data_IF_657193239929
#
_entry.id   IF_657193239929
#
_cell.length_a   1.000
_cell.length_b   1.000
_cell.length_c   1.000
_cell.angle_alpha   90.00
_cell.angle_beta   90.00
_cell.angle_gamma   90.00
#
_symmetry.space_group_name_H-M   'P 1'
#
loop_
_entity.id
_entity.type
_entity.pdbx_description
1 polymer ?
#
# COMPACT_ATOMS: atom_id res chain seq x y z
N UNK A 1 20.85 31.29 -25.25
CA UNK A 1 19.35 30.16 -25.23
C UNK A 1 19.27 29.90 -24.39
N UNK A 2 18.23 30.26 -23.51
CA UNK A 2 17.91 30.00 -21.67
C UNK A 2 16.41 29.08 -21.94
N UNK A 3 16.81 27.97 -21.15
CA UNK A 3 15.95 26.48 -21.22
C UNK A 3 14.58 27.65 -20.46
N UNK A 4 13.35 27.17 -21.02
CA UNK A 4 12.00 27.22 -20.06
C UNK A 4 11.96 26.76 -18.91
N UNK A 5 11.44 26.79 -17.44
CA UNK A 5 10.73 25.91 -16.78
C UNK A 5 9.76 24.95 -17.19
N UNK A 6 10.25 23.48 -17.14
CA UNK A 6 9.08 22.82 -17.01
C UNK A 6 8.38 22.89 -15.97
N UNK A 7 7.48 23.67 -15.14
CA UNK A 7 6.95 23.22 -13.78
C UNK A 7 5.78 23.43 -14.68
N UNK A 8 4.58 22.50 -14.10
CA UNK A 8 3.02 22.52 -14.17
C UNK A 8 2.72 23.59 -13.38
N UNK A 9 1.77 24.28 -13.66
CA UNK A 9 1.66 25.37 -12.71
C UNK A 9 0.93 24.69 -11.42
N UNK A 10 1.44 25.49 -10.18
CA UNK A 10 0.73 24.60 -9.22
C UNK A 10 -0.84 24.54 -8.98
N UNK A 11 -1.79 23.33 -8.77
CA UNK A 11 -3.05 23.16 -9.66
C UNK A 11 -4.12 24.00 -8.62
N UNK A 12 -4.71 24.82 -9.69
CA UNK A 12 -5.59 26.56 -9.43
C UNK A 12 -6.36 26.05 -8.01
N UNK A 13 -5.67 26.64 -6.84
CA UNK A 13 -6.82 26.71 -5.19
C UNK A 13 -8.19 26.94 -6.02
N UNK A 14 -8.79 25.50 -5.38
CA UNK A 14 -10.16 25.86 -5.53
C UNK A 14 -10.55 26.89 -5.23
N UNK A 15 -11.49 27.74 -5.65
CA UNK A 15 -11.89 29.07 -5.84
C UNK A 15 -13.48 29.83 -4.58
N UNK A 16 -12.87 29.14 -3.51
CA UNK A 16 -13.59 29.46 -2.15
C UNK A 16 -12.22 29.85 -1.03
N UNK A 17 -12.82 30.60 -0.53
CA UNK A 17 -12.00 31.58 0.25
C UNK A 17 -13.32 31.82 1.60
N UNK A 18 -11.98 32.03 2.50
CA UNK A 18 -12.62 32.66 4.41
C UNK A 18 -14.22 32.06 4.45
N UNK A 19 -14.75 32.56 5.01
CA UNK A 19 -16.29 32.08 5.62
C UNK A 19 -16.79 31.14 4.35
N UNK A 20 -16.91 31.40 3.17
CA UNK A 20 -17.34 30.56 2.00
C UNK A 20 -16.82 29.10 1.81
N UNK A 21 -15.47 29.20 1.73
CA UNK A 21 -14.80 28.18 2.09
C UNK A 21 -15.26 27.13 3.59
N UNK A 22 -15.07 27.76 5.19
CA UNK A 22 -15.92 26.96 6.12
C UNK A 22 -16.80 26.32 5.46
N UNK A 23 -17.98 27.11 5.27
CA UNK A 23 -19.48 27.07 4.51
C UNK A 23 -19.61 25.61 3.82
N UNK A 24 -18.55 25.66 2.96
CA UNK A 24 -18.07 24.43 2.12
C UNK A 24 -18.24 23.10 2.76
N UNK A 25 -16.97 23.82 3.29
CA UNK A 25 -16.80 22.47 4.23
C UNK A 25 -17.05 21.61 5.19
N UNK A 26 -18.71 22.15 5.76
CA UNK A 26 -19.40 21.48 7.02
C UNK A 26 -20.03 20.48 5.87
N UNK A 27 -20.26 20.64 4.13
CA UNK A 27 -20.46 19.49 4.11
C UNK A 27 -20.08 18.58 3.56
N UNK A 28 -18.46 18.28 4.17
CA UNK A 28 -17.79 17.01 4.00
C UNK A 28 -18.05 15.58 4.28
N UNK A 29 -18.86 15.31 5.22
CA UNK A 29 -19.53 14.25 5.97
C UNK A 29 -20.84 13.57 4.55
N UNK A 30 -21.65 14.84 4.48
CA UNK A 30 -22.74 14.48 3.58
C UNK A 30 -21.95 13.92 2.23
N UNK A 31 -21.19 14.77 1.93
CA UNK A 31 -20.28 14.51 0.05
C UNK A 31 -19.96 13.02 0.45
N UNK A 32 -19.36 12.50 1.57
CA UNK A 32 -18.56 11.22 1.97
C UNK A 32 -19.54 10.25 1.93
N UNK A 33 -20.69 10.69 2.55
CA UNK A 33 -21.72 9.59 2.61
C UNK A 33 -22.88 9.39 1.85
N UNK A 34 -23.22 10.37 1.02
CA UNK A 34 -24.54 10.54 0.02
C UNK A 34 -23.96 10.34 -1.50
N UNK A 35 -25.26 10.22 -2.54
CA UNK A 35 -24.98 10.56 -3.39
C UNK A 35 -24.56 11.99 -3.89
N UNK A 36 -23.06 12.08 -4.49
CA UNK A 36 -22.45 13.63 -5.25
C UNK A 36 -23.46 14.73 -6.36
N UNK A 37 -24.07 13.65 -6.64
CA UNK A 37 -25.18 14.69 -7.28
C UNK A 37 -25.96 15.52 -6.56
N UNK A 38 -26.61 14.69 -5.49
CA UNK A 38 -27.81 15.12 -4.95
C UNK A 38 -26.93 16.61 -3.77
N UNK A 39 -25.81 16.07 -3.22
CA UNK A 39 -25.37 17.18 -2.18
C UNK A 39 -24.79 18.15 -2.96
N UNK A 40 -24.30 18.18 -4.42
CA UNK A 40 -24.20 19.36 -4.84
C UNK A 40 -25.10 19.93 -4.96
N UNK A 41 -26.49 19.20 -5.11
CA UNK A 41 -27.26 20.24 -5.88
C UNK A 41 -28.03 20.98 -4.68
N UNK A 42 -28.05 20.42 -2.55
CA UNK A 42 -28.06 20.96 -2.22
C UNK A 42 -27.78 22.06 -1.81
N UNK A 43 -26.20 21.72 -1.41
CA UNK A 43 -25.32 23.17 -1.70
C UNK A 43 -25.56 23.81 -2.70
N UNK A 44 -25.78 24.12 -3.72
CA UNK A 44 -25.82 24.76 -4.75
C UNK A 44 -27.65 25.85 -4.26
N UNK A 45 -28.41 25.34 -4.01
CA UNK A 45 -29.47 25.94 -3.56
C UNK A 45 -29.26 26.67 -2.11
N UNK A 46 -28.53 26.23 -1.77
CA UNK A 46 -28.57 27.08 -0.09
C UNK A 46 -27.20 28.06 -0.32
N UNK A 47 -26.13 27.87 -0.77
CA UNK A 47 -25.56 28.93 -1.76
C UNK A 47 -26.26 29.98 -2.04
N UNK A 48 -26.86 29.73 -3.00
CA UNK A 48 -27.64 31.38 -4.18
C UNK A 48 -28.70 31.60 -2.68
N UNK A 49 -29.24 30.55 -1.98
CA UNK A 49 -30.34 31.69 -0.31
C UNK A 49 -29.06 32.25 0.18
N UNK A 50 -27.80 32.11 0.28
CA UNK A 50 -26.87 32.26 1.65
C UNK A 50 -26.28 33.78 0.69
N UNK A 51 -25.81 33.66 -0.76
CA UNK A 51 -25.06 34.47 -1.18
C UNK A 51 -25.65 35.35 -1.83
N UNK A 52 -27.03 35.01 -3.15
CA UNK A 52 -27.71 35.10 -4.09
C UNK A 52 -26.48 34.95 -5.73
N UNK A 53 -26.52 35.58 -6.67
CA UNK A 53 -26.16 34.93 -7.63
C UNK A 53 -25.23 36.04 -8.36
N UNK A 54 -24.95 37.25 -7.48
CA UNK A 54 -23.94 38.64 -7.99
C UNK A 54 -22.93 38.68 -7.65
N UNK A 55 -23.02 37.89 -6.48
CA UNK A 55 -21.66 37.64 -5.47
C UNK A 55 -20.41 36.83 -5.99
N UNK A 56 -19.36 37.14 -6.64
CA UNK A 56 -17.93 36.36 -6.87
C UNK A 56 -17.73 35.01 -6.31
N UNK A 57 -17.55 33.63 -6.37
CA UNK A 57 -17.35 32.73 -5.55
C UNK A 57 -16.45 32.88 -4.77
N UNK A 58 -14.96 33.46 -5.45
CA UNK A 58 -13.72 34.10 -4.90
C UNK A 58 -13.55 34.74 -3.66
N UNK A 59 -14.58 35.99 -4.04
CA UNK A 59 -14.24 37.18 -3.30
C UNK A 59 -15.26 37.00 -2.07
N UNK A 60 -14.33 36.96 -0.42
CA UNK A 60 -14.78 37.30 0.74
C UNK A 60 -15.80 38.31 0.87
N UNK A 61 -16.90 38.25 1.38
CA UNK A 61 -17.75 39.59 1.66
C UNK A 61 -18.01 39.77 3.18
N UNK A 62 -17.66 41.02 3.60
CA UNK A 62 -17.49 41.47 5.05
C UNK A 62 -18.80 41.35 5.74
N UNK A 63 -19.51 40.97 6.51
CA UNK A 63 -20.85 40.62 7.14
C UNK A 63 -21.22 39.85 6.85
N UNK A 64 -22.68 39.85 7.73
CA UNK A 64 -23.61 39.00 7.79
C UNK A 64 -24.64 39.35 6.15
N UNK A 65 -24.44 38.39 5.29
CA UNK A 65 -25.63 38.94 4.33
C UNK A 65 -27.29 38.78 4.79
N UNK A 66 -27.86 39.78 4.74
CA UNK A 66 -29.40 39.58 4.76
C UNK A 66 -29.67 38.08 4.19
N UNK A 67 -30.40 37.45 4.20
CA UNK A 67 -31.04 36.36 4.15
C UNK A 67 -31.70 36.51 2.60
N UNK A 68 -31.08 36.42 1.51
CA UNK A 68 -31.99 36.43 0.18
C UNK A 68 -33.01 36.07 -0.06
N UNK A 69 -33.84 36.68 -0.27
CA UNK A 69 -35.31 35.59 -0.54
C UNK A 69 -35.15 35.39 -1.61
N UNK A 70 -35.67 34.03 -1.75
CA UNK A 70 -36.35 33.45 -2.93
C UNK A 70 -37.42 33.94 -3.80
N UNK A 71 -37.30 34.93 -4.53
CA UNK A 71 -38.48 35.38 -5.37
C UNK A 71 -38.26 36.84 -6.43
N UNK A 72 -37.42 37.92 -6.34
CA UNK A 72 -37.03 39.18 -6.44
C UNK A 72 -36.66 39.36 -7.70
N UNK A 73 -35.85 38.72 -7.94
CA UNK A 73 -35.17 38.52 -9.15
C UNK A 73 -36.24 38.77 -10.30
N UNK A 74 -37.02 37.89 -10.42
CA UNK A 74 -37.56 37.30 -11.74
C UNK A 74 -38.94 38.34 -11.54
N UNK A 75 -39.28 38.88 -10.85
CA UNK A 75 -40.52 39.58 -10.40
C UNK A 75 -40.71 40.75 -11.43
N UNK A 76 -41.55 40.62 -11.97
CA UNK A 76 -41.90 41.91 -13.22
C UNK A 76 -41.08 41.41 -14.23
N UNK A 77 -40.13 40.97 -14.44
CA UNK A 77 -39.90 40.31 -15.72
C UNK A 77 -40.95 39.54 -16.79
N UNK A 78 -41.05 40.00 -17.80
CA UNK A 78 -41.65 39.06 -18.89
C UNK A 78 -41.17 38.90 -20.25
N UNK A 79 -41.48 38.02 -21.15
CA UNK A 79 -40.76 37.92 -22.53
C UNK A 79 -39.30 36.95 -22.46
N UNK A 80 -38.21 38.09 -23.34
CA UNK A 80 -36.78 38.05 -23.22
C UNK A 80 -35.94 38.14 -22.78
N UNK A 81 -37.22 39.28 -21.36
CA UNK A 81 -35.74 39.63 -19.83
C UNK A 81 -35.97 37.74 -19.09
N UNK A 82 -37.35 37.76 -19.49
CA UNK A 82 -37.22 36.36 -18.35
C UNK A 82 -36.58 35.43 -18.89
N UNK A 83 -36.20 34.96 -19.89
CA UNK A 83 -35.11 34.13 -20.60
C UNK A 83 -33.97 34.24 -20.48
N UNK A 84 -33.42 35.47 -20.69
CA UNK A 84 -32.43 35.82 -20.66
C UNK A 84 -31.81 35.74 -18.79
N UNK A 85 -32.62 36.38 -17.83
CA UNK A 85 -32.58 35.88 -16.53
C UNK A 85 -32.55 34.50 -16.25
N UNK A 86 -32.62 33.67 -16.51
CA UNK A 86 -33.09 32.03 -16.57
C UNK A 86 -31.88 31.72 -16.79
N UNK A 87 -31.49 31.64 -18.16
CA UNK A 87 -30.05 31.27 -18.73
C UNK A 87 -28.92 31.86 -17.97
N UNK A 88 -29.48 32.75 -17.35
CA UNK A 88 -27.70 33.51 -16.25
C UNK A 88 -27.93 32.57 -14.98
N UNK A 89 -28.94 32.25 -14.17
CA UNK A 89 -28.99 31.69 -13.42
C UNK A 89 -28.86 30.36 -13.56
N UNK A 90 -29.22 29.41 -14.52
CA UNK A 90 -28.57 27.95 -14.97
C UNK A 90 -27.24 28.11 -15.23
N UNK A 91 -27.04 29.28 -15.54
CA UNK A 91 -25.16 29.23 -16.35
C UNK A 91 -24.51 29.24 -14.68
N UNK A 92 -24.63 30.34 -13.73
CA UNK A 92 -24.17 29.95 -12.79
C UNK A 92 -24.24 29.00 -11.49
N UNK A 93 -25.30 28.16 -11.80
CA UNK A 93 -25.54 26.93 -10.90
C UNK A 93 -24.55 26.37 -11.46
N UNK A 94 -24.74 25.72 -12.91
CA UNK A 94 -23.50 25.03 -13.66
C UNK A 94 -21.88 25.60 -13.28
N UNK A 95 -21.28 26.61 -13.30
CA UNK A 95 -20.42 27.35 -12.60
C UNK A 95 -20.09 26.55 -11.53
N UNK A 96 -20.91 27.03 -10.24
CA UNK A 96 -21.01 26.73 -9.03
C UNK A 96 -20.65 25.01 -8.62
N UNK A 97 -21.53 24.35 -9.79
CA UNK A 97 -21.51 22.96 -9.60
C UNK A 97 -20.41 22.83 -9.80
N UNK A 98 -19.63 22.91 -10.70
CA UNK A 98 -18.27 22.96 -11.40
C UNK A 98 -17.00 22.77 -10.47
N UNK A 99 -17.44 23.95 -9.64
CA UNK A 99 -16.04 24.97 -8.82
C UNK A 99 -16.13 23.84 -7.52
N UNK A 100 -17.66 23.60 -7.39
CA UNK A 100 -17.59 22.29 -5.85
C UNK A 100 -17.44 20.96 -6.03
N UNK A 101 -17.26 20.47 -7.31
CA UNK A 101 -16.93 19.36 -8.28
C UNK A 101 -15.63 19.23 -8.03
N UNK A 102 -14.56 20.36 -8.54
CA UNK A 102 -13.55 20.08 -8.85
C UNK A 102 -12.74 20.44 -7.05
N UNK A 103 -13.21 21.37 -5.43
CA UNK A 103 -13.18 21.63 -4.68
C UNK A 103 -13.05 20.17 -3.89
N UNK A 104 -14.41 19.36 -3.85
CA UNK A 104 -14.59 18.09 -3.31
C UNK A 104 -13.71 17.30 -3.39
N UNK A 105 -13.73 16.96 -4.99
CA UNK A 105 -12.79 15.99 -5.49
C UNK A 105 -10.89 16.11 -5.05
N UNK A 106 -10.43 17.81 -5.49
CA UNK A 106 -9.31 17.87 -4.90
C UNK A 106 -8.76 18.01 -3.73
N UNK A 107 -9.96 18.38 -2.51
CA UNK A 107 -9.72 18.43 -1.36
C UNK A 107 -10.05 17.21 -0.52
N UNK A 108 -10.78 15.98 -0.86
CA UNK A 108 -11.52 14.74 -0.33
C UNK A 108 -11.18 13.45 -0.97
N UNK A 109 -10.92 13.60 -2.57
CA UNK A 109 -10.78 12.68 -3.42
C UNK A 109 -9.18 12.07 -3.24
N UNK A 110 -8.79 13.42 -2.76
CA UNK A 110 -7.15 13.13 -2.53
C UNK A 110 -7.06 12.09 -0.45
N UNK A 111 -7.57 10.98 -1.31
CA UNK A 111 -7.10 10.00 0.31
C UNK A 111 -5.32 9.82 -0.55
N UNK A 112 -4.86 10.78 0.58
CA UNK A 112 -2.97 10.71 0.71
C UNK A 112 -3.02 9.24 1.02
N UNK A 113 -2.62 8.78 0.17
CA UNK A 113 -2.13 7.23 0.18
C UNK A 113 -1.70 7.23 1.69
N UNK A 114 -2.37 6.05 2.36
CA UNK A 114 -1.76 6.45 4.31
C UNK A 114 -0.44 5.29 3.85
N UNK A 115 0.27 6.15 3.47
CA UNK A 115 1.75 5.74 3.45
C UNK A 115 2.07 4.42 4.26
N UNK A 116 1.65 4.68 5.62
CA UNK A 116 1.71 4.03 6.83
C UNK A 116 1.27 2.63 6.94
N UNK A 117 -0.57 2.74 6.23
CA UNK A 117 -1.22 1.68 5.95
C UNK A 117 -0.69 0.59 4.89
N UNK A 118 -0.49 1.57 3.47
CA UNK A 118 0.30 0.52 2.49
C UNK A 118 1.66 -0.08 2.64
N UNK A 119 2.34 0.55 3.56
CA UNK A 119 3.92 0.14 4.14
C UNK A 119 3.34 -1.05 5.06
N UNK A 120 2.14 -0.67 6.39
CA UNK A 120 1.80 -2.22 6.81
C UNK A 120 1.23 -3.14 5.97
N UNK A 121 0.27 -3.07 4.87
CA UNK A 121 0.10 -4.41 4.41
C UNK A 121 0.79 -5.22 3.58
N UNK A 122 1.77 -3.64 3.05
CA UNK A 122 2.95 -4.63 2.14
C UNK A 122 4.09 -5.12 3.32
N UNK A 123 4.11 -4.45 4.40
CA UNK A 123 4.84 -5.63 5.60
C UNK A 123 4.25 -6.98 6.10
N UNK A 124 2.80 -6.69 6.26
CA UNK A 124 2.62 -7.86 6.70
C UNK A 124 2.09 -8.99 4.83
N UNK A 125 2.13 -8.55 4.41
CA UNK A 125 2.56 -9.36 2.74
C UNK A 125 3.63 -10.18 3.55
N UNK A 126 4.91 -9.01 3.13
CA UNK A 126 6.36 -9.80 3.22
C UNK A 126 6.34 -10.09 4.29
N UNK A 127 5.51 -10.57 5.73
CA UNK A 127 5.49 -11.37 6.46
C UNK A 127 4.64 -12.88 6.55
N UNK A 128 3.64 -12.71 5.26
CA UNK A 128 2.99 -13.87 4.85
C UNK A 128 3.83 -14.75 3.63
N UNK A 129 4.26 -13.71 3.10
CA UNK A 129 5.45 -14.43 1.81
C UNK A 129 6.39 -14.48 2.42
N UNK A 130 6.86 -14.30 3.71
CA UNK A 130 8.67 -14.39 4.60
C UNK A 130 9.23 -15.15 3.57
N UNK A 131 10.49 -14.55 3.02
CA UNK A 131 11.51 -14.78 2.09
C UNK A 131 12.03 -16.36 3.05
N UNK A 132 11.84 -16.74 4.12
CA UNK A 132 12.15 -17.95 4.68
C UNK A 132 11.92 -18.79 3.60
N UNK A 133 12.43 -19.16 2.81
CA UNK A 133 12.37 -20.34 1.67
C UNK A 133 12.15 -21.51 2.68
N UNK A 134 11.34 -22.34 2.10
CA UNK A 134 11.10 -23.49 2.73
C UNK A 134 12.12 -24.67 3.42
N UNK A 135 12.20 -25.01 4.43
CA UNK A 135 13.63 -25.50 4.93
C UNK A 135 13.92 -26.69 4.28
N UNK A 136 15.04 -26.54 3.51
CA UNK A 136 15.27 -27.92 2.57
C UNK A 136 16.14 -29.27 3.25
N UNK A 137 15.74 -30.28 3.45
CA UNK A 137 16.33 -31.46 3.81
C UNK A 137 18.06 -31.01 3.71
N UNK A 138 19.01 -31.40 4.46
CA UNK A 138 20.34 -31.21 4.32
C UNK A 138 20.50 -32.90 4.38
N UNK A 139 21.58 -33.20 3.32
CA UNK A 139 21.76 -34.30 2.74
C UNK A 139 22.14 -34.72 4.02
N UNK A 140 22.43 -36.65 3.81
CA UNK A 140 23.26 -37.46 5.42
C UNK A 140 24.39 -36.98 5.35
N UNK A 141 25.19 -36.79 4.54
CA UNK A 141 26.66 -36.35 4.62
C UNK A 141 26.92 -35.20 5.97
N UNK A 142 25.91 -33.99 4.67
CA UNK A 142 26.45 -32.81 5.46
C UNK A 142 25.78 -32.62 7.01
N UNK A 143 24.83 -33.42 7.11
CA UNK A 143 23.75 -33.64 8.41
C UNK A 143 25.10 -33.78 9.75
N UNK A 144 25.53 -34.83 9.11
CA UNK A 144 26.88 -35.97 9.73
C UNK A 144 27.72 -35.17 10.12
N UNK A 145 28.52 -34.44 8.93
CA UNK A 145 29.25 -34.02 9.28
C UNK A 145 29.64 -32.71 9.73
N UNK A 146 28.14 -32.09 9.68
CA UNK A 146 28.06 -30.94 10.65
C UNK A 146 27.84 -31.33 12.41
N UNK A 147 27.25 -32.27 12.74
CA UNK A 147 26.56 -32.99 14.11
C UNK A 147 27.46 -33.49 14.40
N UNK A 148 28.25 -34.20 14.13
CA UNK A 148 29.32 -35.28 14.56
C UNK A 148 30.95 -34.75 13.99
N UNK A 149 31.05 -33.30 13.80
CA UNK A 149 32.39 -32.90 13.47
C UNK A 149 33.56 -32.97 14.49
N UNK A 150 33.18 -32.34 15.68
CA UNK A 150 34.19 -32.48 16.76
C UNK A 150 34.25 -33.66 17.15
N UNK A 151 33.62 -34.64 17.17
CA UNK A 151 33.27 -35.79 18.55
C UNK A 151 34.41 -36.94 16.94
N UNK A 152 34.19 -37.28 15.79
CA UNK A 152 34.56 -38.54 15.08
C UNK A 152 35.32 -37.81 14.06
N UNK A 153 35.08 -36.50 13.43
CA UNK A 153 36.07 -36.06 12.34
C UNK A 153 36.91 -35.20 12.52
N UNK A 154 37.07 -34.26 13.48
CA UNK A 154 37.86 -33.52 13.74
C UNK A 154 39.62 -33.77 13.62
N UNK A 155 39.85 -34.77 14.83
CA UNK A 155 41.29 -34.96 15.02
C UNK A 155 42.18 -35.64 12.93
N UNK A 156 40.93 -36.38 12.60
CA UNK A 156 41.49 -37.08 11.11
C UNK A 156 41.84 -36.14 10.60
N UNK A 157 40.68 -35.05 10.41
CA UNK A 157 40.58 -33.70 9.44
C UNK A 157 41.37 -33.19 8.96
N UNK A 158 41.80 -32.59 10.86
CA UNK A 158 42.73 -31.73 11.10
C UNK A 158 44.44 -32.33 10.61
N UNK A 159 44.51 -33.30 10.64
CA UNK A 159 45.33 -34.34 10.22
C UNK A 159 45.59 -34.28 8.92
N UNK A 160 44.54 -34.32 8.38
CA UNK A 160 44.64 -34.37 6.29
C UNK A 160 44.80 -33.26 5.97
N UNK A 161 44.14 -31.88 7.25
CA UNK A 161 44.01 -30.77 6.36
C UNK A 161 45.30 -30.11 6.34
N UNK A 162 46.17 -30.40 7.82
CA UNK A 162 47.62 -29.54 8.05
C UNK A 162 48.37 -30.74 6.85
N UNK A 163 47.91 -31.62 6.52
CA UNK A 163 48.81 -33.05 5.40
C UNK A 163 48.97 -32.05 4.01
N UNK A 164 47.67 -31.87 3.40
CA UNK A 164 47.07 -31.26 2.13
C UNK A 164 47.85 -29.81 2.55
N UNK A 165 47.63 -28.84 3.61
CA UNK A 165 48.21 -27.74 3.47
C UNK A 165 49.67 -27.03 3.01
N UNK A 166 50.51 -28.30 2.91
CA UNK A 166 51.74 -28.33 2.61
C UNK A 166 51.68 -28.63 1.31
N UNK A 167 51.36 -29.23 0.78
CA UNK A 167 51.54 -30.11 -0.43
C UNK A 167 50.66 -29.73 -1.70
N UNK A 168 49.27 -28.75 -1.57
CA UNK A 168 48.23 -29.07 -1.98
C UNK A 168 47.45 -27.84 -2.14
N UNK A 169 47.37 -27.53 -3.85
CA UNK A 169 46.23 -25.90 -4.08
C UNK A 169 44.90 -26.29 -2.93
N UNK A 170 44.69 -24.75 -3.22
CA UNK A 170 43.29 -24.57 -1.80
C UNK A 170 42.36 -25.43 -2.07
N UNK A 171 41.63 -25.60 -3.97
CA UNK A 171 40.82 -26.23 -4.41
C UNK A 171 40.83 -27.80 -3.92
N UNK A 172 41.95 -28.30 -4.22
CA UNK A 172 42.44 -29.60 -4.28
C UNK A 172 42.00 -30.25 -2.53
N UNK A 173 42.93 -29.45 -1.62
CA UNK A 173 42.15 -29.41 -0.07
C UNK A 173 41.11 -29.59 -0.06
N UNK A 174 40.51 -28.83 -0.17
CA UNK A 174 38.34 -28.83 -0.09
C UNK A 174 38.17 -30.46 -0.32
N UNK A 175 38.74 -30.81 -1.40
CA UNK A 175 38.46 -32.22 -2.40
C UNK A 175 38.49 -33.54 -1.36
N UNK A 176 39.99 -33.36 -1.58
CA UNK A 176 40.35 -34.19 -0.04
C UNK A 176 39.47 -34.64 1.32
N UNK A 177 39.06 -33.15 1.73
CA UNK A 177 38.53 -33.48 3.09
C UNK A 177 37.75 -33.75 3.09
N UNK A 178 36.52 -33.51 1.50
CA UNK A 178 35.05 -33.81 1.42
C UNK A 178 35.56 -35.79 1.22
N UNK A 179 36.28 -36.15 0.61
CA UNK A 179 36.65 -37.90 0.07
C UNK A 179 36.53 -37.82 1.90
N UNK A 180 37.61 -37.60 2.25
CA UNK A 180 37.34 -37.89 4.06
C UNK A 180 36.02 -38.37 4.42
N UNK A 181 35.33 -37.13 4.52
CA UNK A 181 34.51 -37.05 5.34
C UNK A 181 33.73 -38.42 4.66
N UNK A 182 33.47 -38.52 3.38
CA UNK A 182 32.54 -39.53 2.70
C UNK A 182 33.13 -40.74 3.10
N UNK A 183 34.98 -41.62 3.25
CA UNK A 183 35.37 -42.34 3.78
C UNK A 183 34.83 -42.59 5.26
N UNK A 184 35.26 -41.87 5.98
CA UNK A 184 34.59 -41.97 7.57
C UNK A 184 33.30 -42.69 7.48
N UNK A 185 32.28 -41.38 6.72
CA UNK A 185 31.23 -41.84 6.66
C UNK A 185 30.11 -43.41 6.17
N UNK A 186 31.29 -43.76 5.06
CA UNK A 186 31.21 -45.31 4.59
C UNK A 186 31.27 -46.30 5.22
N UNK A 187 32.58 -45.71 6.38
CA UNK A 187 33.37 -46.82 7.58
C UNK A 187 32.39 -46.69 9.10
N UNK A 188 31.31 -45.96 8.94
CA UNK A 188 30.59 -46.13 10.17
C UNK A 188 29.76 -47.35 9.99
N UNK A 189 29.20 -47.56 11.26
CA UNK A 189 28.34 -48.97 11.54
C UNK A 189 27.00 -48.02 10.99
N UNK A 190 26.06 -49.37 10.16
CA UNK A 190 24.66 -49.62 10.11
C UNK A 190 23.75 -49.13 10.80
N UNK A 191 24.22 -49.57 12.29
CA UNK A 191 23.41 -49.17 13.33
C UNK A 191 22.95 -47.18 13.56
N UNK A 192 24.41 -47.33 13.64
CA UNK A 192 24.89 -45.50 14.03
C UNK A 192 24.12 -44.80 12.68
N UNK A 193 24.88 -44.86 11.13
CA UNK A 193 24.16 -44.63 9.91
C UNK A 193 22.82 -44.36 10.50
N UNK A 194 22.12 -45.53 10.45
CA UNK A 194 20.51 -45.71 10.51
C UNK A 194 20.47 -44.45 11.85
N UNK A 195 20.79 -44.15 12.84
CA UNK A 195 20.20 -43.06 13.65
C UNK A 195 20.76 -42.17 13.08
N UNK A 196 22.07 -41.49 12.77
CA UNK A 196 22.14 -40.31 11.90
C UNK A 196 20.73 -39.95 10.98
N UNK A 197 20.29 -41.24 10.10
CA UNK A 197 19.40 -40.26 9.31
C UNK A 197 18.09 -40.11 9.81
N UNK A 198 17.62 -41.17 10.81
CA UNK A 198 16.56 -40.36 11.82
C UNK A 198 16.78 -39.32 12.51
N UNK A 199 17.88 -38.69 13.08
CA UNK A 199 17.75 -37.41 13.22
C UNK A 199 18.10 -36.59 12.27
N UNK A 200 18.24 -37.07 11.39
CA UNK A 200 17.98 -35.92 10.00
C UNK A 200 16.74 -35.29 9.80
N UNK A 201 16.11 -36.40 9.67
CA UNK A 201 14.87 -36.85 9.31
C UNK A 201 13.38 -35.92 10.74
N UNK A 202 14.16 -35.91 11.35
CA UNK A 202 13.65 -35.34 12.86
C UNK A 202 13.70 -33.95 12.84
N UNK A 203 14.73 -33.86 12.58
CA UNK A 203 15.55 -32.09 12.94
C UNK A 203 14.49 -31.43 11.21
N UNK A 204 14.78 -32.37 10.34
CA UNK A 204 13.79 -31.50 9.33
C UNK A 204 12.62 -31.44 9.27
N UNK A 205 11.72 -32.24 9.79
CA UNK A 205 10.57 -32.68 10.29
C UNK A 205 10.14 -30.90 11.05
N UNK A 206 11.04 -31.14 12.50
CA UNK A 206 10.74 -30.14 13.08
C UNK A 206 10.83 -28.76 12.32
N UNK A 207 12.01 -28.38 11.70
CA UNK A 207 11.84 -27.29 10.93
C UNK A 207 10.48 -26.95 9.69
N UNK A 208 10.08 -28.02 9.56
CA UNK A 208 9.64 -28.03 8.20
C UNK A 208 7.89 -27.44 9.07
N UNK A 209 7.65 -28.31 10.10
CA UNK A 209 6.79 -28.03 11.36
C UNK A 209 6.73 -26.41 12.09
N UNK A 210 8.12 -25.99 12.09
CA UNK A 210 8.04 -24.74 12.67
C UNK A 210 7.65 -23.47 11.35
N UNK A 211 8.48 -24.10 10.33
CA UNK A 211 7.64 -23.11 9.58
C UNK A 211 6.41 -22.93 8.83
N UNK A 212 5.71 -24.38 9.06
CA UNK A 212 4.16 -24.56 8.60
C UNK A 212 3.49 -23.54 9.96
N UNK A 213 3.94 -23.40 10.74
CA UNK A 213 3.21 -22.91 12.46
C UNK A 213 3.21 -21.29 11.85
N UNK A 214 4.82 -20.62 11.50
CA UNK A 214 4.91 -19.41 10.81
C UNK A 214 3.93 -19.11 10.02
N UNK A 215 3.56 -19.83 9.07
CA UNK A 215 2.44 -19.58 8.35
C UNK A 215 1.17 -19.75 8.05
N UNK A 216 0.93 -19.96 8.75
CA UNK A 216 -0.81 -20.24 9.50
C UNK A 216 -0.93 -19.02 9.92
N UNK A 217 -1.69 -18.33 9.21
CA UNK A 217 -2.45 -17.20 10.16
C UNK A 217 -2.79 -17.17 11.09
N UNK A 218 -3.00 -16.20 12.33
CA UNK A 218 -3.44 -16.67 13.21
C UNK A 218 -4.84 -17.12 12.94
N UNK A 219 -5.67 -17.56 13.96
CA UNK A 219 -7.18 -17.70 13.89
C UNK A 219 -7.85 -16.11 14.03
N UNK A 220 -8.32 -15.71 12.94
CA UNK A 220 -9.15 -14.40 12.77
C UNK A 220 -10.97 -14.30 13.24
N UNK A 221 -11.25 -13.95 14.06
CA UNK A 221 -13.00 -13.66 13.99
C UNK A 221 -13.59 -13.33 13.01
N UNK A 222 -14.49 -13.87 12.69
CA UNK A 222 -15.17 -13.40 11.97
C UNK A 222 -15.37 -11.70 11.66
N UNK A 223 -15.39 -10.90 12.65
CA UNK A 223 -15.68 -10.05 13.03
C UNK A 223 -14.38 -8.85 12.69
N UNK A 224 -13.04 -9.64 12.68
CA UNK A 224 -11.80 -9.03 12.31
C UNK A 224 -11.56 -9.26 10.51
N UNK A 225 -11.50 -10.17 10.42
CA UNK A 225 -12.71 -10.67 8.96
C UNK A 225 -13.36 -9.61 7.82
N UNK A 226 -14.83 -8.95 8.65
CA UNK A 226 -15.40 -8.03 8.29
C UNK A 226 -14.45 -6.54 8.36
N UNK A 227 -13.85 -6.48 9.55
CA UNK A 227 -13.01 -4.85 9.16
C UNK A 227 -12.34 -4.92 8.22
N UNK A 228 -11.25 -6.30 8.44
CA UNK A 228 -10.14 -6.12 6.85
C UNK A 228 -11.11 -6.16 5.66
N UNK A 229 -12.46 -6.23 5.41
CA UNK A 229 -13.09 -6.47 4.17
C UNK A 229 -13.46 -4.98 4.01
N UNK A 230 -13.84 -3.98 5.31
CA UNK A 230 -14.56 -2.93 4.64
C UNK A 230 -13.56 -1.75 4.56
N UNK A 231 -11.97 -2.45 5.30
CA UNK A 231 -11.36 -1.16 5.17
C UNK A 231 -10.28 -1.80 4.13
N UNK A 232 -11.04 -2.51 3.03
CA UNK A 232 -10.04 -3.58 2.13
C UNK A 232 -9.71 -2.06 1.03
N UNK A 233 -11.00 -1.28 0.58
CA UNK A 233 -11.28 -0.09 -0.76
C UNK A 233 -10.17 0.62 -0.11
N UNK A 234 -9.85 1.09 1.20
CA UNK A 234 -8.51 2.15 1.50
C UNK A 234 -7.19 1.82 0.96
N UNK A 235 -7.35 0.42 0.91
CA UNK A 235 -5.67 0.05 0.92
C UNK A 235 -5.45 -0.49 -1.03
N UNK A 236 -6.24 -1.56 -1.23
CA UNK A 236 -6.58 -2.32 -2.54
C UNK A 236 -6.37 -1.41 -3.86
N UNK A 237 -6.66 -0.25 -3.53
CA UNK A 237 -6.77 0.74 -4.71
C UNK A 237 -5.42 1.56 -4.87
N UNK A 238 -5.19 2.00 -3.86
CA UNK A 238 -3.94 2.39 -3.63
C UNK A 238 -3.12 1.15 -4.40
N UNK A 239 -3.10 0.52 -3.67
CA UNK A 239 -2.06 -0.51 -3.82
C UNK A 239 -2.14 -1.24 -5.73
N UNK A 240 -2.74 -0.99 -6.13
CA UNK A 240 -3.23 -1.59 -7.45
C UNK A 240 -2.82 -0.51 -8.18
N UNK A 241 -2.84 1.02 -7.90
CA UNK A 241 -2.16 1.99 -8.58
C UNK A 241 -0.89 2.03 -8.48
N UNK A 242 -0.07 1.58 -7.19
CA UNK A 242 1.00 1.50 -7.36
C UNK A 242 1.87 0.89 -8.36
N UNK A 243 1.22 -0.51 -8.12
CA UNK A 243 1.96 -1.29 -8.82
C UNK A 243 1.60 -1.30 -10.30
N UNK A 244 0.68 -0.86 -10.87
CA UNK A 244 0.64 -0.01 -11.90
C UNK A 244 1.42 0.77 -12.47
N UNK A 245 1.89 1.94 -11.63
CA UNK A 245 2.82 2.94 -12.07
C UNK A 245 4.12 2.70 -12.16
N UNK A 246 4.46 1.51 -11.23
CA UNK A 246 5.77 0.60 -10.98
C UNK A 246 5.67 -0.56 -12.18
N UNK A 247 4.88 -0.70 -12.75
CA UNK A 247 5.18 -2.08 -13.79
C UNK A 247 4.81 -1.53 -15.05
N UNK A 248 3.64 -1.03 -15.14
CA UNK A 248 3.14 -0.93 -16.81
C UNK A 248 3.48 0.43 -17.63
N UNK A 249 4.09 1.32 -16.45
CA UNK A 249 4.49 2.53 -17.42
C UNK A 249 5.98 2.69 -17.95
N UNK A 250 6.82 2.12 -17.57
CA UNK A 250 8.19 1.57 -18.21
C UNK A 250 8.59 0.35 -19.18
N UNK A 251 7.51 0.40 -19.75
CA UNK A 251 7.67 -0.43 -21.31
C UNK A 251 7.39 0.31 -22.42
N UNK A 252 7.32 1.78 -22.68
CA UNK A 252 8.02 2.38 -23.60
C UNK A 252 9.05 3.44 -23.76
#
# INVERSE_FOLDING_TARGET
>A
MGRKPKGKPVGRQPGFSGEKLEWVCSFENDWRTRDHGLVYSDITKQWFVRYGYDLDFEKNVPGKIDDWVPGNRREGLTGEALEEEKQFEEKKQKELRQKLGGFFRNRFSGRKLHHAAVKSVVKAMQGMTGNAARPRRKSNLAFYSSKYYETRLKEGFDKKWNEAKASCPAKARLAMCQEYVRKAWAAEDETFTSQVIREADEEHQQAVDAYRRSRTLPEQSAESYHEALETLDEVAIPLADALSDRYLIRSS
#
